data_IF_302461432085
#
_entry.id   IF_302461432085
#
_cell.length_a   1.000
_cell.length_b   1.000
_cell.length_c   1.000
_cell.angle_alpha   90.00
_cell.angle_beta   90.00
_cell.angle_gamma   90.00
#
_symmetry.space_group_name_H-M   'P 1'
#
loop_
_entity.id
_entity.type
_entity.pdbx_description
1 polymer ?
#
# COMPACT_ATOMS: atom_id res chain seq x y z
N UNK A 1 -18.79 -2.75 5.96
CA UNK A 1 -18.04 -1.38 4.82
C UNK A 1 -17.81 -1.99 3.39
N UNK A 2 -17.56 -1.51 2.72
CA UNK A 2 -17.18 -1.68 1.24
C UNK A 2 -15.75 -0.90 0.67
N UNK A 3 -14.86 -1.25 0.50
CA UNK A 3 -13.95 -1.07 0.24
C UNK A 3 -12.96 -0.94 -1.19
N UNK A 4 -13.05 0.04 -2.17
CA UNK A 4 -12.38 -0.10 -3.26
C UNK A 4 -10.97 0.40 -3.34
N UNK A 5 -10.25 -0.90 -4.13
CA UNK A 5 -8.48 0.01 -4.49
C UNK A 5 -8.41 -0.24 -6.13
N UNK A 6 -7.75 1.21 -6.34
CA UNK A 6 -7.36 1.23 -7.45
C UNK A 6 -6.21 1.09 -7.50
N UNK A 7 -5.02 -0.15 -8.18
CA UNK A 7 -3.74 0.11 -8.37
C UNK A 7 -3.38 -1.30 -9.31
N UNK A 8 -1.65 -1.28 -9.78
CA UNK A 8 -1.69 -2.22 -10.52
C UNK A 8 -1.70 -3.92 -9.77
N UNK A 9 -1.77 -4.81 -10.58
CA UNK A 9 -1.72 -5.85 -10.19
C UNK A 9 -0.48 -6.57 -11.07
N UNK A 10 0.60 -7.13 -10.28
CA UNK A 10 2.11 -7.73 -10.50
C UNK A 10 2.14 -9.15 -10.49
N UNK A 11 2.90 -9.18 -11.25
CA UNK A 11 3.32 -10.82 -10.62
C UNK A 11 5.03 -11.02 -10.03
N UNK A 12 5.41 -11.14 -8.82
CA UNK A 12 6.61 -10.83 -8.10
C UNK A 12 6.99 -12.29 -8.86
N UNK A 13 8.52 -12.45 -9.03
CA UNK A 13 9.14 -13.58 -9.20
C UNK A 13 10.56 -13.79 -8.36
N UNK A 14 10.34 -15.01 -7.60
CA UNK A 14 11.36 -14.69 -6.16
C UNK A 14 12.59 -16.02 -6.37
N UNK A 15 14.14 -16.16 -6.26
CA UNK A 15 13.89 -17.28 -6.17
C UNK A 15 14.04 -18.63 -5.24
N UNK A 16 13.92 -19.68 -5.20
CA UNK A 16 13.26 -20.67 -4.06
C UNK A 16 14.34 -20.15 -3.11
N UNK A 17 14.80 -20.92 -1.48
CA UNK A 17 15.26 -21.15 -0.45
C UNK A 17 16.87 -19.65 -0.58
N UNK A 18 16.23 -18.45 -0.58
CA UNK A 18 17.08 -17.29 -0.89
C UNK A 18 18.31 -17.57 -1.62
N UNK A 19 18.29 -18.77 -2.62
CA UNK A 19 19.56 -18.54 -3.21
C UNK A 19 19.65 -17.29 -4.43
N UNK A 20 20.57 -17.30 -4.73
CA UNK A 20 21.02 -16.43 -6.11
C UNK A 20 20.54 -16.66 -7.22
N UNK A 21 20.29 -15.83 -8.28
CA UNK A 21 19.26 -16.52 -9.61
C UNK A 21 20.74 -17.44 -10.06
N UNK A 22 21.74 -17.06 -10.04
CA UNK A 22 22.95 -17.62 -10.86
C UNK A 22 22.80 -19.36 -9.93
N UNK A 23 22.29 -19.54 -9.15
CA UNK A 23 22.46 -21.08 -8.52
C UNK A 23 20.84 -21.75 -8.62
N UNK A 24 20.17 -21.34 -9.63
CA UNK A 24 18.90 -22.20 -10.06
C UNK A 24 18.30 -21.87 -10.90
N UNK A 25 17.50 -22.61 -11.72
CA UNK A 25 16.67 -22.44 -12.78
C UNK A 25 15.30 -22.58 -12.44
N UNK A 26 14.95 -22.55 -11.11
CA UNK A 26 14.04 -22.58 -10.75
C UNK A 26 13.33 -21.13 -10.05
N UNK A 27 11.74 -20.65 -10.39
CA UNK A 27 11.15 -19.44 -9.76
C UNK A 27 10.02 -19.68 -9.35
N UNK A 28 9.76 -19.03 -7.84
CA UNK A 28 8.50 -18.99 -7.69
C UNK A 28 7.84 -17.70 -8.01
N UNK A 29 6.52 -17.61 -8.42
CA UNK A 29 5.66 -16.54 -8.71
C UNK A 29 4.70 -15.91 -7.10
N UNK A 30 4.46 -15.03 -7.01
CA UNK A 30 3.19 -14.44 -6.40
C UNK A 30 2.64 -13.68 -7.11
N UNK A 31 1.06 -13.64 -7.41
CA UNK A 31 0.04 -12.29 -7.88
C UNK A 31 0.21 -11.19 -6.75
N UNK A 32 0.70 -9.98 -6.77
CA UNK A 32 0.72 -9.42 -5.58
C UNK A 32 0.34 -7.64 -6.24
N UNK A 33 0.58 -6.60 -5.57
CA UNK A 33 0.10 -4.86 -5.82
C UNK A 33 -0.16 -4.52 -4.54
N UNK A 34 0.04 -2.98 -4.19
CA UNK A 34 0.30 -2.54 -3.08
C UNK A 34 -1.54 -2.81 -2.51
N UNK A 35 -2.40 -1.80 -4.09
CA UNK A 35 -3.74 -2.18 -3.37
C UNK A 35 -4.78 -3.64 -2.68
N UNK A 36 -3.79 -4.82 -3.80
CA UNK A 36 -4.40 -5.88 -3.42
C UNK A 36 -3.79 -6.45 -1.83
N UNK A 37 -2.70 -5.85 -1.74
CA UNK A 37 -1.95 -6.35 -0.05
C UNK A 37 -3.31 -5.63 0.44
N UNK A 38 -3.33 -3.90 0.63
CA UNK A 38 -4.41 -3.85 1.46
C UNK A 38 -5.25 -4.51 1.80
N UNK A 39 -6.13 -4.95 0.46
CA UNK A 39 -7.59 -5.32 0.46
C UNK A 39 -7.42 -6.68 0.85
N UNK A 40 -6.50 -7.26 0.58
CA UNK A 40 -6.30 -8.68 1.65
C UNK A 40 -6.17 -8.32 2.78
N UNK A 41 -5.42 -7.46 3.64
CA UNK A 41 -5.41 -7.09 4.87
C UNK A 41 -6.74 -6.61 5.55
N UNK A 42 -7.55 -5.78 5.08
CA UNK A 42 -8.51 -5.21 5.18
C UNK A 42 -9.75 -6.35 5.40
N UNK A 43 -9.62 -7.43 4.19
CA UNK A 43 -10.54 -8.50 4.30
C UNK A 43 -10.40 -9.07 5.64
N UNK A 44 -8.99 -10.03 5.86
CA UNK A 44 -9.11 -10.63 7.21
C UNK A 44 -9.43 -9.70 8.39
N UNK A 45 -9.53 -8.52 8.20
CA UNK A 45 -10.23 -7.78 9.10
C UNK A 45 -11.91 -7.47 9.31
N UNK A 46 -12.64 -8.19 8.09
CA UNK A 46 -13.87 -8.49 8.08
C UNK A 46 -14.47 -7.40 7.16
N UNK A 47 -13.64 -6.88 6.34
CA UNK A 47 -14.43 -5.62 5.33
C UNK A 47 -14.86 -6.58 3.87
N UNK A 48 -15.41 -5.95 3.14
CA UNK A 48 -15.95 -6.52 2.13
C UNK A 48 -14.71 -5.55 1.01
N UNK A 49 -13.70 -6.30 0.31
CA UNK A 49 -13.33 -5.62 -0.67
C UNK A 49 -12.91 -5.57 -2.11
N UNK A 50 -13.20 -4.90 -3.09
CA UNK A 50 -13.18 -4.69 -4.36
C UNK A 50 -11.83 -4.50 -4.87
N UNK A 51 -11.04 -5.01 -5.76
CA UNK A 51 -10.08 -4.70 -6.49
C UNK A 51 -10.37 -4.13 -8.29
N UNK A 52 -10.18 -2.45 -8.14
CA UNK A 52 -10.38 -1.85 -9.27
C UNK A 52 -9.25 -2.17 -10.24
N UNK A 53 -9.00 -2.85 -11.06
CA UNK A 53 -7.32 -2.73 -12.34
C UNK A 53 -7.71 -3.48 -13.82
N UNK A 54 -6.56 -3.70 -14.40
CA UNK A 54 -6.98 -3.89 -15.86
C UNK A 54 -5.97 -5.29 -15.49
N UNK A 55 -6.48 -6.56 -16.13
CA UNK A 55 -5.42 -7.51 -16.41
C UNK A 55 -5.51 -8.13 -17.77
N UNK A 56 -4.70 -8.57 -18.19
CA UNK A 56 -4.22 -9.08 -19.47
C UNK A 56 -5.65 -10.25 -19.97
N UNK A 57 -6.02 -10.15 -21.12
CA UNK A 57 -7.14 -11.12 -21.44
C UNK A 57 -6.16 -12.41 -22.00
N UNK A 58 -5.65 -13.06 -21.39
CA UNK A 58 -4.97 -14.31 -21.28
C UNK A 58 -4.70 -15.33 -19.99
N UNK A 59 -4.58 -16.60 -19.85
CA UNK A 59 -4.21 -17.75 -18.82
C UNK A 59 -3.49 -16.61 -17.80
N UNK A 60 -2.78 -15.88 -17.57
CA UNK A 60 -2.32 -14.93 -16.71
C UNK A 60 -2.78 -14.02 -15.76
N UNK A 61 -3.62 -13.51 -16.93
CA UNK A 61 -4.88 -12.41 -16.14
C UNK A 61 -5.74 -13.53 -15.46
N UNK A 62 -6.22 -14.77 -16.31
CA UNK A 62 -7.28 -15.20 -15.40
C UNK A 62 -6.74 -16.09 -14.18
N UNK A 63 -5.32 -16.53 -13.68
CA UNK A 63 -4.62 -16.94 -12.74
C UNK A 63 -4.53 -15.58 -11.91
N UNK A 64 -4.71 -14.50 -12.30
CA UNK A 64 -4.53 -13.36 -11.04
C UNK A 64 -5.47 -12.89 -10.48
N UNK A 65 -6.43 -13.09 -11.57
CA UNK A 65 -8.55 -13.01 -10.99
C UNK A 65 -8.69 -13.87 -9.82
N UNK A 66 -8.44 -14.77 -10.24
CA UNK A 66 -8.42 -16.10 -9.53
C UNK A 66 -7.54 -16.47 -7.87
N UNK A 67 -6.53 -15.61 -8.50
CA UNK A 67 -5.29 -15.37 -6.70
C UNK A 67 -6.02 -14.26 -6.02
N UNK A 68 -6.75 -12.98 -6.92
CA UNK A 68 -7.50 -11.87 -6.02
C UNK A 68 -8.60 -12.44 -5.19
N UNK A 69 -9.69 -13.73 -5.93
CA UNK A 69 -10.90 -14.21 -5.32
C UNK A 69 -10.11 -15.15 -4.25
N UNK A 70 -9.06 -15.86 -4.22
CA UNK A 70 -8.38 -16.80 -2.87
C UNK A 70 -7.88 -15.92 -1.92
N UNK A 71 -7.94 -14.67 -2.20
CA UNK A 71 -7.65 -13.70 -0.99
C UNK A 71 -8.82 -13.28 -0.06
N UNK A 72 -9.99 -13.63 -0.85
CA UNK A 72 -11.61 -13.31 -0.45
C UNK A 72 -11.76 -11.62 -1.15
N UNK A 73 -11.16 -11.64 -1.96
CA UNK A 73 -10.98 -9.82 -2.67
C UNK A 73 -11.86 -9.55 -3.92
N UNK A 74 -12.80 -9.17 -4.10
CA UNK A 74 -13.96 -9.36 -5.03
C UNK A 74 -13.35 -8.43 -6.42
N UNK A 75 -13.30 -9.21 -7.44
CA UNK A 75 -13.08 -9.02 -8.87
C UNK A 75 -13.93 -8.21 -9.72
N UNK A 76 -15.37 -7.95 -9.22
CA UNK A 76 -16.35 -7.33 -10.32
C UNK A 76 -15.75 -5.89 -10.64
N UNK A 77 -14.68 -5.52 -10.57
CA UNK A 77 -14.46 -4.08 -10.99
C UNK A 77 -13.00 -4.22 -11.75
N UNK A 78 -12.61 -5.39 -12.36
CA UNK A 78 -11.66 -6.03 -12.84
C UNK A 78 -11.94 -5.91 -14.85
N UNK A 79 -11.34 -4.73 -14.99
CA UNK A 79 -11.49 -4.71 -16.63
C UNK A 79 -10.06 -6.41 -17.47
N UNK A 80 -10.41 -6.54 -18.51
CA UNK A 80 -9.90 -7.45 -19.02
C UNK A 80 -8.99 -6.69 -20.65
N UNK A 81 -7.79 -6.69 -21.15
CA UNK A 81 -7.03 -6.26 -21.69
C UNK A 81 -5.66 -5.92 -22.22
N UNK A 82 -5.19 -5.63 -23.41
CA UNK A 82 -3.84 -5.91 -23.64
C UNK A 82 -2.93 -7.38 -23.40
N UNK A 83 -1.95 -7.53 -23.14
CA UNK A 83 -1.04 -8.82 -23.24
C UNK A 83 -0.52 -9.49 -21.81
N UNK A 84 -0.03 -8.70 -21.32
CA UNK A 84 0.91 -8.94 -20.05
C UNK A 84 0.47 -8.25 -19.15
N UNK A 85 0.86 -8.88 -17.80
CA UNK A 85 0.82 -8.23 -16.51
C UNK A 85 2.35 -7.85 -16.19
N UNK A 86 2.16 -6.75 -15.46
CA UNK A 86 3.88 -6.24 -15.10
C UNK A 86 4.27 -7.08 -14.04
N UNK A 87 5.92 -7.47 -14.43
CA UNK A 87 6.54 -7.80 -13.83
C UNK A 87 7.41 -7.41 -13.01
N UNK A 88 7.74 -8.36 -11.72
CA UNK A 88 9.63 -7.65 -11.06
C UNK A 88 9.80 -9.11 -10.17
N UNK A 89 11.18 -8.93 -10.41
CA UNK A 89 11.90 -9.97 -9.89
C UNK A 89 12.72 -9.26 -8.39
N UNK A 90 12.56 -10.03 -7.36
CA UNK A 90 13.13 -9.73 -6.06
C UNK A 90 13.82 -11.09 -5.21
N UNK A 91 15.34 -10.10 -5.02
CA UNK A 91 16.21 -11.22 -4.21
C UNK A 91 16.78 -10.46 -3.22
N UNK A 92 17.27 -11.25 -2.24
CA UNK A 92 17.74 -10.58 -1.17
C UNK A 92 17.48 -11.09 -0.09
N UNK A 93 17.91 -11.75 1.07
CA UNK A 93 17.62 -11.95 2.25
C UNK A 93 18.98 -11.85 3.96
N UNK A 94 18.50 -11.84 5.09
CA UNK A 94 19.21 -11.45 5.76
C UNK A 94 20.09 -10.03 5.74
N UNK A 95 21.57 -10.13 5.54
CA UNK A 95 22.53 -9.16 5.70
C UNK A 95 22.33 -8.39 3.92
N UNK A 96 21.71 -9.46 3.14
CA UNK A 96 21.87 -9.01 1.63
C UNK A 96 20.56 -7.95 1.07
N UNK A 97 20.80 -6.81 0.90
CA UNK A 97 19.93 -6.19 0.57
C UNK A 97 18.70 -6.37 -0.33
N UNK A 98 17.52 -6.07 -0.21
CA UNK A 98 16.65 -6.87 -1.35
C UNK A 98 16.90 -5.79 -2.65
N UNK A 99 17.09 -6.55 -3.44
CA UNK A 99 16.81 -5.65 -4.77
C UNK A 99 16.03 -6.15 -5.72
N UNK A 100 15.38 -4.95 -6.25
CA UNK A 100 13.96 -4.87 -7.09
C UNK A 100 14.18 -4.81 -8.48
N UNK A 101 13.81 -5.48 -9.16
CA UNK A 101 14.29 -5.44 -11.24
C UNK A 101 13.15 -5.47 -11.66
N UNK A 102 12.21 -4.64 -11.76
CA UNK A 102 11.29 -4.33 -13.00
C UNK A 102 11.12 -5.12 -14.55
N UNK A 103 10.45 -5.49 -14.70
CA UNK A 103 10.54 -6.20 -16.39
C UNK A 103 9.37 -6.25 -16.81
N UNK A 104 9.70 -4.66 -18.00
CA UNK A 104 8.53 -4.48 -19.02
C UNK A 104 7.23 -3.76 -18.11
N UNK A 105 7.27 -3.17 -16.95
CA UNK A 105 6.61 -2.88 -16.17
C UNK A 105 5.29 -1.53 -17.06
N UNK A 106 5.98 -0.59 -17.44
CA UNK A 106 5.12 0.48 -18.11
C UNK A 106 4.40 -0.39 -19.50
N UNK A 107 4.44 -1.55 -19.79
CA UNK A 107 3.63 -1.80 -20.69
C UNK A 107 2.66 -2.80 -20.28
N UNK A 108 2.65 -2.99 -19.15
CA UNK A 108 2.16 -3.96 -18.55
C UNK A 108 0.30 -3.29 -18.91
N UNK A 109 -0.76 -4.07 -18.92
CA UNK A 109 -2.33 -4.18 -19.17
C UNK A 109 -3.07 -3.30 -18.68
N UNK A 110 -2.50 -2.69 -17.08
CA UNK A 110 -2.84 -1.45 -15.92
C UNK A 110 -2.05 -0.25 -16.89
N UNK A 111 -0.96 -0.13 -17.65
CA UNK A 111 -0.32 0.94 -17.67
C UNK A 111 -0.71 0.92 -18.87
N UNK A 112 -1.40 0.20 -19.57
CA UNK A 112 -1.97 0.65 -21.18
C UNK A 112 -3.40 1.11 -21.16
N UNK A 113 -4.28 1.10 -19.47
CA UNK A 113 -5.30 1.35 -19.37
C UNK A 113 -5.67 2.69 -19.55
N UNK A 114 -7.22 3.04 -19.83
CA UNK A 114 -7.71 4.18 -20.10
C UNK A 114 -8.90 4.70 -19.71
N UNK A 115 -9.49 5.92 -19.21
CA UNK A 115 -10.62 5.98 -18.27
C UNK A 115 -11.74 5.17 -18.68
N UNK A 116 -12.02 5.06 -20.10
CA UNK A 116 -13.15 4.63 -20.63
C UNK A 116 -13.11 3.09 -20.61
N UNK A 117 -11.84 2.68 -20.12
CA UNK A 117 -11.94 1.31 -19.46
C UNK A 117 -12.31 0.48 -18.22
N UNK A 118 -12.75 1.67 -17.68
CA UNK A 118 -13.61 1.54 -16.01
C UNK A 118 -14.44 2.66 -16.03
N UNK A 119 -16.00 2.11 -15.71
CA UNK A 119 -17.27 2.59 -15.42
C UNK A 119 -17.29 2.95 -13.90
N UNK A 120 -16.28 4.33 -13.86
CA UNK A 120 -16.24 4.84 -12.13
C UNK A 120 -17.21 4.96 -11.49
N UNK A 121 -18.17 5.73 -12.30
CA UNK A 121 -19.84 5.75 -11.21
C UNK A 121 -20.64 4.53 -10.84
N UNK A 122 -20.62 3.42 -11.41
CA UNK A 122 -20.82 2.30 -10.92
C UNK A 122 -20.01 1.98 -9.83
N UNK A 123 -18.77 1.88 -9.95
CA UNK A 123 -17.57 1.40 -9.43
C UNK A 123 -17.67 1.80 -7.82
N UNK A 124 -18.37 3.10 -7.85
CA UNK A 124 -18.19 4.35 -6.65
C UNK A 124 -19.47 4.04 -6.07
N UNK A 125 -20.96 3.26 -6.54
CA UNK A 125 -22.47 3.23 -6.44
C UNK A 125 -22.36 3.04 -4.73
N UNK A 126 -21.30 1.81 -3.87
CA UNK A 126 -21.96 1.08 -2.35
C UNK A 126 -20.38 1.41 -1.93
N UNK A 127 -19.31 2.27 -2.52
CA UNK A 127 -18.23 2.34 -2.11
C UNK A 127 -18.07 3.54 -0.41
N UNK A 128 -18.02 3.00 0.67
CA UNK A 128 -17.44 3.54 1.52
C UNK A 128 -16.34 4.78 1.47
N UNK A 129 -15.13 3.61 1.08
CA UNK A 129 -13.57 4.39 1.09
C UNK A 129 -13.09 3.73 -0.32
N UNK A 130 -12.34 4.90 -0.89
CA UNK A 130 -11.54 4.30 -2.30
C UNK A 130 -9.93 4.45 -1.42
N UNK A 131 -9.01 3.50 -1.77
CA UNK A 131 -7.73 3.48 -1.64
C UNK A 131 -7.03 3.78 -3.51
N UNK A 132 -6.44 4.89 -3.02
CA UNK A 132 -5.35 5.19 -4.14
C UNK A 132 -4.13 4.75 -3.98
N UNK A 133 -3.18 4.05 -4.38
CA UNK A 133 -1.57 4.10 -4.47
C UNK A 133 -1.20 4.79 -5.64
N UNK A 134 0.28 5.76 -4.77
CA UNK A 134 1.17 7.08 -5.39
C UNK A 134 1.60 6.41 -6.52
N UNK A 135 2.29 5.02 -6.59
CA UNK A 135 2.50 3.88 -7.51
C UNK A 135 1.40 4.36 -8.63
N UNK A 136 0.34 4.88 -8.80
CA UNK A 136 -0.19 4.77 -10.46
C UNK A 136 -0.07 6.40 -10.62
N UNK A 137 0.16 7.44 -10.43
CA UNK A 137 0.63 8.59 -10.26
C UNK A 137 1.78 8.60 -10.94
N UNK A 138 2.58 7.52 -11.17
CA UNK A 138 3.90 7.90 -11.23
C UNK A 138 4.27 7.13 -12.40
N UNK A 139 3.44 5.99 -13.18
CA UNK A 139 3.30 4.69 -14.18
C UNK A 139 3.23 5.91 -15.38
N UNK A 140 2.18 5.95 -16.06
CA UNK A 140 1.74 6.83 -17.17
C UNK A 140 1.10 8.02 -16.76
N UNK A 141 1.02 8.64 -17.78
CA UNK A 141 -0.20 10.18 -17.70
C UNK A 141 -1.64 9.07 -17.92
N UNK A 142 -2.24 8.34 -18.38
CA UNK A 142 -3.05 8.04 -18.84
C UNK A 142 -3.37 7.48 -17.18
N UNK A 143 -2.93 6.52 -16.47
CA UNK A 143 -3.03 6.18 -15.39
C UNK A 143 -3.54 6.92 -14.08
N UNK A 144 -2.91 7.78 -14.30
CA UNK A 144 -2.88 9.19 -13.52
C UNK A 144 -4.14 9.80 -13.85
N UNK A 145 -4.59 9.75 -14.93
CA UNK A 145 -5.74 10.41 -15.18
C UNK A 145 -6.81 9.70 -14.24
N UNK A 146 -6.33 8.43 -14.79
CA UNK A 146 -7.83 7.86 -14.16
C UNK A 146 -7.76 7.98 -12.39
N UNK A 147 -6.90 7.88 -11.54
CA UNK A 147 -6.32 8.12 -10.47
C UNK A 147 -6.89 9.21 -9.77
N UNK A 148 -7.05 10.52 -10.90
CA UNK A 148 -6.95 11.83 -10.50
C UNK A 148 -8.55 11.91 -10.64
N UNK A 149 -9.31 11.10 -11.49
CA UNK A 149 -11.11 11.58 -11.81
C UNK A 149 -11.27 10.55 -10.94
N UNK A 150 -10.80 9.30 -10.44
CA UNK A 150 -11.46 8.31 -8.98
C UNK A 150 -11.27 9.38 -7.69
N UNK A 151 -10.77 10.00 -7.50
CA UNK A 151 -10.30 10.35 -6.43
C UNK A 151 -11.45 12.03 -6.27
N UNK A 152 -11.25 12.45 -7.38
CA UNK A 152 -11.98 13.70 -7.58
C UNK A 152 -13.75 12.81 -7.27
N UNK A 153 -14.32 12.33 -8.63
CA UNK A 153 -15.44 11.84 -7.96
C UNK A 153 -15.66 10.92 -6.88
N UNK A 154 -15.27 10.36 -6.38
CA UNK A 154 -14.99 9.42 -4.37
C UNK A 154 -15.53 10.69 -3.39
N UNK A 155 -14.35 11.83 -3.75
CA UNK A 155 -14.85 13.22 -3.53
C UNK A 155 -16.02 14.21 -3.33
N UNK A 156 -16.22 14.19 -4.74
CA UNK A 156 -17.72 14.55 -4.63
C UNK A 156 -18.87 14.12 -4.43
N UNK A 157 -19.14 12.53 -4.15
CA UNK A 157 -19.96 11.44 -3.54
C UNK A 157 -19.40 11.32 -2.30
N UNK A 158 -18.63 11.80 -1.29
CA UNK A 158 -18.23 11.96 0.23
C UNK A 158 -17.92 11.05 0.46
N UNK A 159 -17.27 9.92 -0.28
CA UNK A 159 -16.50 8.75 -0.05
C UNK A 159 -15.26 9.30 0.36
N UNK A 160 -14.64 8.43 1.57
CA UNK A 160 -13.15 8.63 2.01
C UNK A 160 -12.60 8.25 1.28
N UNK A 161 -11.23 8.91 0.39
CA UNK A 161 -10.09 8.17 -0.17
C UNK A 161 -8.83 8.80 0.68
N UNK A 162 -8.55 7.62 0.63
CA UNK A 162 -6.87 7.26 1.19
C UNK A 162 -5.79 7.13 0.29
N UNK A 163 -4.95 8.04 0.09
CA UNK A 163 -3.41 8.11 -0.64
C UNK A 163 -2.60 7.37 0.33
N UNK A 164 -1.60 6.64 -0.65
CA UNK A 164 -0.17 6.08 -0.16
C UNK A 164 0.64 6.89 -0.98
N UNK A 165 1.50 7.92 -0.38
CA UNK A 165 2.98 8.00 -2.14
C UNK A 165 3.28 7.09 -2.25
N UNK A 166 3.80 5.78 -1.68
CA UNK A 166 4.64 4.88 -2.29
C UNK A 166 5.95 5.74 -3.46
N UNK A 167 6.33 6.44 -3.01
CA UNK A 167 7.26 7.03 -4.13
C UNK A 167 8.23 6.61 -4.45
N UNK A 168 8.59 5.70 -5.57
CA UNK A 168 9.31 5.28 -6.17
C UNK A 168 9.79 5.73 -7.68
N UNK A 169 11.22 6.62 -7.21
CA UNK A 169 11.77 7.63 -8.36
C UNK A 169 12.44 6.47 -9.56
N UNK A 170 12.52 5.02 -9.26
CA UNK A 170 13.43 4.23 -10.30
C UNK A 170 12.12 3.93 -11.33
N UNK A 171 11.20 4.32 -11.16
CA UNK A 171 9.59 3.62 -12.11
C UNK A 171 9.67 4.33 -13.06
N UNK A 172 10.41 5.55 -13.10
CA UNK A 172 9.79 6.19 -14.56
C UNK A 172 10.92 7.56 -14.53
N UNK A 173 12.17 7.22 -15.11
CA UNK A 173 13.24 7.41 -15.10
C UNK A 173 13.47 8.84 -15.61
N UNK A 174 12.11 8.94 -16.74
CA UNK A 174 12.24 9.74 -17.90
C UNK A 174 11.51 11.29 -16.78
N UNK A 175 11.10 10.78 -16.20
CA UNK A 175 10.54 12.14 -14.93
C UNK A 175 10.96 12.80 -13.83
N UNK A 176 10.81 14.04 -13.81
CA UNK A 176 12.03 14.54 -12.52
C UNK A 176 11.19 14.67 -11.32
N UNK A 177 12.01 14.83 -10.21
CA UNK A 177 10.80 14.32 -8.83
C UNK A 177 10.18 15.41 -8.99
N UNK A 178 10.72 16.71 -9.21
CA UNK A 178 10.08 17.79 -9.69
C UNK A 178 8.04 17.84 -9.84
N UNK A 179 8.15 17.00 -11.35
CA UNK A 179 7.06 16.54 -12.16
C UNK A 179 6.26 15.74 -11.27
N UNK A 180 7.02 14.76 -10.20
CA UNK A 180 6.52 13.87 -9.55
C UNK A 180 5.48 14.24 -8.18
N UNK A 181 6.36 15.08 -7.78
CA UNK A 181 5.53 16.34 -6.60
C UNK A 181 4.81 16.92 -6.85
N UNK A 182 4.50 17.50 -8.19
CA UNK A 182 3.46 18.44 -8.93
C UNK A 182 2.24 17.73 -9.13
N UNK A 183 2.57 16.79 -9.41
CA UNK A 183 1.17 15.78 -9.74
C UNK A 183 0.16 15.21 -8.64
N UNK A 184 1.41 14.83 -7.25
CA UNK A 184 1.03 14.39 -6.46
C UNK A 184 0.23 15.56 -5.67
N UNK A 185 0.17 16.90 -5.55
CA UNK A 185 -0.03 18.08 -5.51
C UNK A 185 -1.67 17.86 -5.98
N UNK A 186 -1.89 17.67 -7.08
CA UNK A 186 -3.42 16.99 -8.04
C UNK A 186 -3.97 16.73 -6.96
N UNK A 187 -3.80 15.47 -6.59
CA UNK A 187 -4.68 14.44 -5.61
C UNK A 187 -4.60 14.61 -4.41
N UNK A 188 -4.28 15.33 -3.77
CA UNK A 188 -3.88 15.76 -1.86
C UNK A 188 -5.39 16.62 -2.19
N UNK A 189 -5.48 17.64 -2.70
CA UNK A 189 -7.41 18.52 -1.96
C UNK A 189 -8.35 17.00 -2.32
N UNK A 190 -8.57 16.27 -2.46
CA UNK A 190 -9.20 15.35 -2.69
C UNK A 190 -9.48 14.22 -1.65
N UNK A 191 -7.93 14.21 -1.00
CA UNK A 191 -8.11 13.01 0.12
C UNK A 191 -8.07 13.46 1.66
N UNK A 192 -8.83 12.02 1.87
CA UNK A 192 -9.34 12.22 3.48
C UNK A 192 -8.11 11.83 4.59
N UNK A 193 -7.66 10.93 3.55
CA UNK A 193 -6.11 9.92 4.87
C UNK A 193 -5.15 9.94 3.86
N UNK A 194 -3.62 10.36 4.16
CA UNK A 194 -2.51 9.91 3.66
C UNK A 194 -1.41 9.20 4.41
N UNK A 195 -0.42 8.41 3.77
CA UNK A 195 0.13 8.15 3.97
C UNK A 195 1.33 8.16 3.35
N UNK A 196 2.61 8.51 4.15
CA UNK A 196 3.71 9.28 3.62
C UNK A 196 4.82 9.25 4.58
N UNK A 197 6.02 9.21 4.12
CA UNK A 197 7.39 9.46 5.10
C UNK A 197 7.37 11.21 5.54
N UNK A 198 8.07 11.68 6.45
CA UNK A 198 8.08 12.43 6.67
C UNK A 198 9.25 13.37 5.68
N UNK A 199 9.63 12.82 5.35
CA UNK A 199 10.43 13.32 3.76
C UNK A 199 10.05 13.39 2.74
N UNK A 200 9.05 12.86 2.17
CA UNK A 200 7.97 12.88 1.31
C UNK A 200 7.07 14.10 1.72
N UNK A 201 6.29 14.43 2.78
CA UNK A 201 5.99 15.15 3.14
C UNK A 201 6.58 16.96 3.28
N UNK A 202 7.86 16.31 3.92
CA UNK A 202 8.50 17.80 3.32
C UNK A 202 9.05 18.47 2.04
N UNK A 203 9.09 17.10 1.13
CA UNK A 203 9.30 17.57 -0.48
C UNK A 203 7.90 18.20 -1.01
N UNK A 204 7.08 17.79 -0.68
CA UNK A 204 5.62 18.38 -1.47
C UNK A 204 5.36 19.51 -0.87
N UNK A 205 5.57 19.82 0.48
CA UNK A 205 5.58 21.24 1.13
C UNK A 205 6.44 22.34 0.97
N UNK A 206 7.74 21.63 0.20
CA UNK A 206 8.64 22.15 -0.59
C UNK A 206 9.68 22.98 1.26
N UNK A 207 9.75 22.05 1.93
CA UNK A 207 10.43 22.61 3.55
C UNK A 207 11.48 21.55 3.58
N UNK A 208 12.31 22.76 4.23
CA UNK A 208 13.84 21.97 4.67
C UNK A 208 13.52 21.35 5.70
N UNK A 209 13.70 20.56 6.62
CA UNK A 209 14.16 20.46 7.91
C UNK A 209 12.94 20.81 8.79
N UNK A 210 11.93 20.34 9.06
CA UNK A 210 11.18 20.13 9.89
C UNK A 210 11.10 18.74 10.44
N UNK A 211 10.49 18.72 11.74
CA UNK A 211 10.27 17.49 12.12
C UNK A 211 9.05 16.58 11.58
N UNK A 212 8.90 15.73 12.22
CA UNK A 212 8.03 14.70 11.20
C UNK A 212 6.24 15.33 12.02
N UNK A 213 6.00 15.96 13.32
CA UNK A 213 4.71 15.92 13.70
C UNK A 213 4.48 17.21 12.87
N UNK A 214 5.87 18.56 13.14
CA UNK A 214 5.08 19.61 12.41
C UNK A 214 5.06 19.65 10.86
N UNK A 215 5.79 18.40 10.01
CA UNK A 215 5.65 18.42 8.85
C UNK A 215 3.94 17.72 8.43
N UNK A 216 3.55 16.80 9.50
CA UNK A 216 2.55 16.27 9.36
C UNK A 216 1.04 17.67 9.94
N UNK A 217 1.33 18.10 10.51
CA UNK A 217 0.32 18.69 10.60
C UNK A 217 0.53 19.60 10.12
N UNK A 218 1.54 20.65 9.26
CA UNK A 218 1.18 21.26 8.36
C UNK A 218 0.63 21.07 6.71
N UNK A 219 0.82 19.87 6.42
CA UNK A 219 0.29 19.09 5.23
C UNK A 219 -1.35 18.82 5.43
N UNK A 220 -1.68 18.47 6.76
CA UNK A 220 -2.92 17.90 7.26
C UNK A 220 -4.00 19.86 7.13
N UNK A 221 -2.92 20.75 7.30
CA UNK A 221 -3.81 21.94 7.57
C UNK A 221 -3.65 22.43 5.82
N UNK A 222 -2.80 22.05 5.31
CA UNK A 222 -2.97 22.75 3.36
C UNK A 222 -3.83 22.39 2.64
N UNK A 223 -4.22 21.03 3.11
CA UNK A 223 -4.31 20.25 2.19
C UNK A 223 -6.39 19.48 2.63
N UNK A 224 -6.39 19.79 3.71
CA UNK A 224 -7.67 19.32 4.79
C UNK A 224 -7.91 18.14 4.64
N UNK A 225 -6.82 17.43 5.36
CA UNK A 225 -6.31 15.60 5.22
C UNK A 225 -7.21 15.64 7.01
N UNK A 226 -7.86 14.77 6.91
CA UNK A 226 -8.23 13.99 8.02
C UNK A 226 -7.36 13.19 8.81
N UNK A 227 -6.40 12.49 8.51
CA UNK A 227 -5.35 11.79 9.19
C UNK A 227 -4.38 11.73 7.94
N UNK A 228 -3.06 12.08 8.43
CA UNK A 228 -1.35 11.99 8.27
C UNK A 228 -0.76 10.88 8.91
N UNK A 229 -0.58 9.58 8.38
CA UNK A 229 -0.21 8.51 9.27
C UNK A 229 1.63 7.96 8.35
N UNK A 230 2.15 7.69 8.73
CA UNK A 230 3.32 6.55 8.55
C UNK A 230 3.77 5.86 9.58
N UNK A 231 5.18 5.72 9.24
CA UNK A 231 6.33 4.66 10.03
C UNK A 231 7.99 5.39 10.20
N UNK A 232 8.35 5.12 11.45
CA UNK A 232 9.82 5.70 11.37
C UNK A 232 10.60 4.01 11.33
N UNK A 233 11.65 4.00 10.92
CA UNK A 233 12.38 2.64 11.22
C UNK A 233 13.92 2.77 11.97
N UNK A 234 14.37 2.27 12.37
CA UNK A 234 15.86 2.86 13.13
C UNK A 234 16.80 1.56 12.76
N UNK A 235 18.23 1.54 13.11
CA UNK A 235 19.17 0.36 13.19
C UNK A 235 19.39 0.92 14.88
N UNK A 236 19.80 -0.18 15.94
CA UNK A 236 20.88 -0.10 17.00
C UNK A 236 21.88 -0.33 16.41
N UNK A 237 22.95 -0.35 17.63
CA UNK A 237 24.24 -0.41 17.44
C UNK A 237 24.72 -2.01 16.89
N UNK A 238 23.47 -2.48 17.26
CA UNK A 238 23.72 -3.81 16.92
C UNK A 238 23.11 -4.54 15.54
N UNK A 239 23.05 -3.68 14.94
CA UNK A 239 21.82 -3.60 13.91
C UNK A 239 20.79 -4.54 13.75
N UNK A 240 20.43 -4.18 15.23
CA UNK A 240 18.85 -4.75 15.19
C UNK A 240 18.12 -3.71 14.69
N UNK A 241 17.04 -4.21 13.43
CA UNK A 241 15.89 -3.48 13.18
C UNK A 241 14.64 -3.61 13.82
N UNK A 242 14.10 -1.63 14.44
CA UNK A 242 13.05 -1.33 14.72
C UNK A 242 12.00 -0.13 13.64
N UNK A 243 10.62 -0.75 14.14
CA UNK A 243 9.55 0.05 13.72
C UNK A 243 9.33 0.69 14.57
N UNK A 244 8.56 1.86 14.53
CA UNK A 244 7.43 2.85 14.94
C UNK A 244 6.79 3.66 13.88
N UNK A 245 5.33 4.07 14.44
CA UNK A 245 4.60 4.68 13.77
C UNK A 245 4.01 5.70 14.29
N UNK A 246 3.51 6.62 13.63
CA UNK A 246 2.91 7.88 13.93
C UNK A 246 1.90 8.49 12.98
N UNK A 247 0.70 8.83 13.95
CA UNK A 247 -0.54 9.27 13.00
C UNK A 247 -0.35 11.17 13.72
N UNK A 248 -1.25 11.95 12.54
CA UNK A 248 -1.62 13.55 12.77
C UNK A 248 -3.49 12.84 12.18
N UNK A 249 -4.13 13.44 13.42
CA UNK A 249 -5.37 13.95 13.22
C UNK A 249 -6.15 14.99 14.31
N UNK A 250 -7.80 15.08 13.85
CA UNK A 250 -8.19 16.27 14.87
C UNK A 250 -7.85 16.13 16.42
N UNK A 251 -7.30 14.85 16.95
CA UNK A 251 -7.35 14.72 18.33
C UNK A 251 -5.59 15.37 18.57
N UNK A 252 -4.80 15.45 17.38
CA UNK A 252 -3.21 15.79 18.00
C UNK A 252 -2.17 14.86 17.07
N UNK A 253 -1.50 15.06 17.61
CA UNK A 253 -0.12 13.84 16.56
C UNK A 253 0.26 13.22 17.80
N UNK A 254 0.12 11.62 17.56
CA UNK A 254 0.50 10.24 18.49
C UNK A 254 1.68 9.23 17.63
N UNK A 255 2.44 9.19 18.57
CA UNK A 255 3.36 7.58 18.20
C UNK A 255 3.10 6.27 18.78
N UNK A 256 3.29 5.21 18.23
CA UNK A 256 3.17 3.84 18.46
C UNK A 256 4.29 3.79 19.33
N UNK A 257 4.67 2.60 20.32
CA UNK A 257 5.39 2.13 21.02
C UNK A 257 6.64 1.79 19.60
N UNK A 258 7.70 1.45 20.30
CA UNK A 258 8.94 1.01 19.09
C UNK A 258 8.81 -0.68 19.23
N UNK A 259 8.53 -1.23 18.32
CA UNK A 259 8.67 -2.83 17.96
C UNK A 259 9.88 -3.47 17.41
N UNK A 260 11.09 -4.18 17.97
CA UNK A 260 11.82 -5.11 17.10
C UNK A 260 11.27 -5.75 15.87
N UNK A 261 11.82 -5.61 15.04
CA UNK A 261 11.64 -6.58 14.00
C UNK A 261 12.24 -8.17 13.38
N UNK A 262 11.48 -9.15 13.74
CA UNK A 262 11.71 -10.24 12.66
C UNK A 262 11.40 -10.44 11.63
N UNK A 263 12.20 -10.11 10.21
CA UNK A 263 12.17 -10.21 8.97
C UNK A 263 11.95 -11.44 8.06
N UNK A 264 11.15 -11.86 8.16
CA UNK A 264 10.83 -13.11 7.09
C UNK A 264 10.45 -12.81 5.81
N UNK A 265 9.76 -12.19 5.40
CA UNK A 265 9.74 -11.01 4.20
C UNK A 265 9.35 -9.44 4.23
N UNK A 266 9.99 -9.02 3.43
CA UNK A 266 9.73 -7.24 3.69
C UNK A 266 8.48 -6.58 2.98
N UNK A 267 8.19 -7.26 1.44
CA UNK A 267 7.63 -6.42 0.93
C UNK A 267 6.09 -7.13 0.92
N UNK A 268 4.92 -6.16 1.75
CA UNK A 268 3.54 -5.21 1.89
C UNK A 268 3.58 -5.81 3.56
N UNK A 269 4.68 -5.14 4.16
CA UNK A 269 5.14 -4.81 5.14
C UNK A 269 4.05 -2.94 5.63
N UNK A 270 4.58 -2.40 4.75
CA UNK A 270 3.33 -1.06 4.11
C UNK A 270 2.34 -0.74 4.40
N UNK A 271 2.02 -2.02 3.21
CA UNK A 271 0.70 -2.43 3.16
C UNK A 271 0.13 -2.57 4.36
N UNK A 272 0.21 -3.62 5.17
CA UNK A 272 0.30 -4.49 6.55
C UNK A 272 0.07 -2.85 7.47
N UNK A 273 0.46 -1.41 7.45
CA UNK A 273 0.52 -1.12 8.07
C UNK A 273 -0.59 0.27 7.64
N UNK A 274 -0.95 0.44 6.78
CA UNK A 274 -2.02 1.11 5.48
C UNK A 274 -3.91 0.47 6.00
N UNK A 275 -3.63 -0.92 6.05
CA UNK A 275 -4.69 -1.84 6.14
C UNK A 275 -4.97 -1.65 7.79
N UNK A 276 -4.25 -2.24 8.87
CA UNK A 276 -4.36 -1.59 10.08
C UNK A 276 -4.37 -0.06 10.58
N UNK A 277 -4.14 0.99 9.52
CA UNK A 277 -4.34 2.18 10.23
C UNK A 277 -5.97 2.47 9.91
N UNK A 278 -6.51 2.22 8.09
CA UNK A 278 -7.87 2.20 7.92
C UNK A 278 -8.92 1.28 8.39
N UNK A 279 -8.53 0.22 8.78
CA UNK A 279 -8.96 -0.90 9.91
C UNK A 279 -9.73 -0.10 11.13
N UNK A 280 -9.00 0.31 12.53
CA UNK A 280 -8.90 0.78 13.20
C UNK A 280 -9.64 1.92 13.28
N UNK A 281 -9.05 3.03 12.21
CA UNK A 281 -9.78 4.18 12.11
C UNK A 281 -11.07 4.03 11.69
N UNK A 282 -11.40 2.35 10.91
CA UNK A 282 -13.29 2.81 10.99
C UNK A 282 -13.88 2.05 12.09
N UNK A 283 -13.00 1.29 12.74
CA UNK A 283 -13.82 0.63 14.43
C UNK A 283 -13.67 1.91 15.08
N UNK A 284 -13.30 3.20 14.97
CA UNK A 284 -13.29 4.83 15.75
C UNK A 284 -12.61 3.98 17.15
N UNK A 285 -11.67 3.33 17.04
CA UNK A 285 -10.50 3.36 18.07
C UNK A 285 -10.15 4.94 18.34
N UNK A 286 -9.53 4.79 19.67
CA UNK A 286 -8.83 5.93 20.62
C UNK A 286 -7.66 6.13 19.78
N UNK A 287 -7.29 7.24 19.26
CA UNK A 287 -5.88 7.79 18.42
C UNK A 287 -4.72 7.36 18.69
N UNK A 288 -4.47 6.69 19.86
CA UNK A 288 -2.87 6.00 20.19
C UNK A 288 -3.69 4.47 19.71
N UNK A 289 -4.46 4.16 19.97
CA UNK A 289 -4.68 2.52 19.78
C UNK A 289 -5.10 2.28 17.80
N UNK A 290 -5.32 3.64 17.11
CA UNK A 290 -5.18 3.71 15.99
C UNK A 290 -3.87 3.27 15.28
N UNK A 291 -2.75 4.15 16.53
CA UNK A 291 -1.49 4.09 15.75
C UNK A 291 -0.87 2.79 15.61
N UNK A 292 -1.14 2.16 16.87
CA UNK A 292 -0.25 0.74 17.81
C UNK A 292 -0.79 -0.04 16.90
N UNK A 293 -2.25 -0.29 16.44
CA UNK A 293 -3.05 -1.25 15.54
C UNK A 293 -2.34 -1.25 14.21
N UNK A 294 -1.89 -0.19 14.02
CA UNK A 294 -1.17 -0.20 12.14
C UNK A 294 0.13 -0.61 12.63
N UNK A 295 0.87 -0.03 13.36
CA UNK A 295 2.21 -0.35 13.46
C UNK A 295 2.29 -1.96 14.13
N UNK A 296 1.01 -2.44 14.70
CA UNK A 296 1.53 -4.19 15.25
C UNK A 296 1.27 -4.80 13.92
N UNK A 297 -0.12 -4.45 12.97
CA UNK A 297 -0.54 -5.07 11.91
C UNK A 297 1.19 -4.98 10.77
N UNK A 298 1.52 -3.84 10.67
CA UNK A 298 2.97 -3.96 9.91
C UNK A 298 3.87 -5.12 10.69
N UNK A 299 4.19 -5.38 11.75
CA UNK A 299 4.93 -5.58 12.33
C UNK A 299 4.35 -7.66 12.01
N UNK A 300 3.83 -7.96 11.89
CA UNK A 300 2.88 -9.20 11.65
C UNK A 300 3.64 -9.55 10.27
N UNK A 301 3.12 -8.65 9.32
CA UNK A 301 3.24 -8.78 7.95
C UNK A 301 4.68 -8.84 7.47
N UNK A 302 6.06 -8.46 8.27
CA UNK A 302 7.17 -9.01 8.31
C UNK A 302 7.37 -10.62 8.70
N UNK A 303 6.11 -11.51 9.11
CA UNK A 303 6.67 -12.72 9.51
C UNK A 303 5.69 -13.54 8.53
N UNK A 304 5.02 -13.10 7.28
CA UNK A 304 4.37 -13.98 6.43
C UNK A 304 5.45 -14.21 5.20
N UNK A 305 5.45 -15.56 4.58
CA UNK A 305 5.56 -15.00 3.19
C UNK A 305 5.04 -14.54 2.29
N UNK A 306 5.53 -13.75 1.47
CA UNK A 306 4.86 -13.04 0.36
C UNK A 306 4.35 -12.30 1.04
N UNK A 307 3.66 -11.12 0.14
CA UNK A 307 3.56 -9.26 -0.14
C UNK A 307 2.39 -9.17 0.63
N UNK A 308 1.13 -10.24 0.58
CA UNK A 308 -0.19 -10.42 1.38
C UNK A 308 -0.28 -10.42 2.62
N UNK A 309 -0.98 -9.58 3.90
CA UNK A 309 -1.26 -9.53 5.00
C UNK A 309 -2.56 -10.66 5.35
N UNK A 310 -2.13 -11.89 5.66
CA UNK A 310 -2.74 -13.15 6.10
C UNK A 310 -3.58 -12.98 7.72
N UNK A 311 -2.24 -11.75 8.38
CA UNK A 311 -2.64 -11.46 9.87
C UNK A 311 -4.58 -11.48 10.17
N UNK A 312 -4.93 -11.97 11.09
CA UNK A 312 -6.25 -11.79 11.82
C UNK A 312 -6.36 -10.19 12.81
N UNK A 313 -7.46 -10.08 13.18
CA UNK A 313 -7.47 -8.41 14.19
C UNK A 313 -7.06 -9.25 15.50
N UNK A 314 -7.53 -10.47 15.68
CA UNK A 314 -6.78 -11.32 16.96
C UNK A 314 -5.42 -11.42 17.09
N UNK A 315 -4.76 -11.67 16.15
CA UNK A 315 -3.15 -11.63 16.04
C UNK A 315 -2.52 -10.19 16.39
N UNK A 316 -3.59 -9.42 15.55
CA UNK A 316 -2.58 -7.70 15.96
C UNK A 316 -3.16 -7.35 17.42
N UNK A 317 -4.12 -7.56 18.03
CA UNK A 317 -4.30 -6.82 19.21
C UNK A 317 -3.43 -7.92 20.77
N UNK A 318 -3.22 -8.84 20.04
CA UNK A 318 -2.30 -10.27 21.02
C UNK A 318 -0.73 -9.18 20.94
N UNK A 319 -0.94 -8.76 20.37
CA UNK A 319 0.77 -8.29 19.93
C UNK A 319 0.68 -6.89 20.57
N UNK A 320 0.09 -5.89 20.39
CA UNK A 320 -0.68 -4.85 20.78
C UNK A 320 -0.48 -4.91 22.44
N UNK A 321 -1.23 -5.96 22.92
CA UNK A 321 -1.28 -6.48 24.26
C UNK A 321 -0.02 -6.59 25.26
N UNK A 322 0.72 -7.16 24.57
CA UNK A 322 1.91 -7.83 24.68
C UNK A 322 1.86 -9.57 25.40
N UNK A 323 0.78 -10.02 24.43
CA UNK A 323 0.24 -11.50 24.79
C UNK A 323 1.28 -12.10 24.77
N UNK A 324 2.17 -12.61 25.45
CA UNK A 324 3.23 -13.66 25.22
C UNK A 324 2.73 -15.04 25.38
N UNK A 325 2.08 -15.66 24.13
CA UNK A 325 1.54 -16.95 23.78
C UNK A 325 2.27 -17.43 23.00
N UNK A 326 3.28 -18.62 23.38
CA UNK A 326 4.29 -19.57 22.76
C UNK A 326 3.77 -20.20 21.73
N UNK A 327 2.01 -21.03 22.15
CA UNK A 327 1.35 -22.19 21.66
C UNK A 327 -0.09 -21.64 21.38
N UNK A 328 -0.90 -21.37 20.54
CA UNK A 328 -2.41 -20.89 20.64
C UNK A 328 -3.08 -22.39 20.60
N UNK A 329 -3.58 -23.32 21.49
CA UNK A 329 -4.65 -24.41 21.58
C UNK A 329 -6.15 -23.93 21.69
#
# INVERSE_FOLDING_TARGET
>A
MNILAFGEIMMRLSVPDYKFLTQTNELNYIITGTGLNILSGLKNFGYNTYMLTKLPNNNVGKASSANIRKLGVKDDFITYGGNHIGLFSQNGYGERPSEVTYLNRLNSSFCESKLQDYDIDKCLEEMDIVHICGIAMQLTDSVKEIALELARKSYEKGIKVFFDFNFRQSLNPERTYDDLVNDYKKILPYCHGLFASYRDINKILNIDSLNIKSSSELIKKEYDIGIVAGTMRRFDDMNNRFIKGYISNDDGYFESREYKLEIYDRVGAGDGYVAGIIYSYLENMKSEDIVEFGVASSVLAHTTYGDNSLVSTGHVLRLMNNEKIDILR
#
